data_IF_724485598105
#
_entry.id   IF_724485598105
#
_cell.length_a   1.000
_cell.length_b   1.000
_cell.length_c   1.000
_cell.angle_alpha   90.00
_cell.angle_beta   90.00
_cell.angle_gamma   90.00
#
_symmetry.space_group_name_H-M   'P 1'
#
loop_
_entity.id
_entity.type
_entity.pdbx_description
1 polymer ?
#
# COMPACT_ATOMS: atom_id res chain seq x y z
N UNK A 1 -2.08 12.53 18.50
CA UNK A 1 -2.26 11.99 17.01
C UNK A 1 -2.28 10.47 17.35
N UNK A 2 -2.56 9.62 17.23
CA UNK A 2 -2.66 8.21 17.32
C UNK A 2 -1.66 7.39 16.70
N UNK A 3 -0.99 6.44 17.34
CA UNK A 3 0.10 6.07 16.57
C UNK A 3 -0.13 5.14 15.94
N UNK A 4 0.13 4.43 14.35
CA UNK A 4 -0.24 3.67 13.41
C UNK A 4 -0.30 2.44 14.27
N UNK A 5 -0.25 2.03 15.12
CA UNK A 5 -0.42 0.45 15.68
C UNK A 5 -2.16 0.42 16.13
N UNK A 6 -2.24 1.76 16.86
CA UNK A 6 -3.29 2.23 17.32
C UNK A 6 -4.59 2.53 16.35
N UNK A 7 -4.47 3.02 15.11
CA UNK A 7 -4.75 3.22 14.29
C UNK A 7 -5.21 1.84 13.43
N UNK A 8 -4.47 0.83 13.56
CA UNK A 8 -4.41 -0.39 12.83
C UNK A 8 -5.48 -1.30 14.27
N UNK A 9 -5.42 -1.25 15.61
CA UNK A 9 -6.39 -1.68 16.71
C UNK A 9 -7.63 -1.21 16.11
N UNK A 10 -7.81 0.14 15.84
CA UNK A 10 -9.21 0.50 16.22
C UNK A 10 -9.41 0.41 14.61
N UNK A 11 -9.23 0.09 13.39
CA UNK A 11 -9.55 -0.34 12.08
C UNK A 11 -9.89 -1.85 12.25
N UNK A 12 -9.13 -2.86 12.88
CA UNK A 12 -9.48 -4.24 13.07
C UNK A 12 -10.35 -4.57 13.86
N UNK A 13 -11.28 -3.49 14.57
CA UNK A 13 -12.50 -3.98 15.37
C UNK A 13 -13.69 -4.06 14.82
N UNK A 14 -13.14 -3.20 13.22
CA UNK A 14 -14.60 -3.10 12.07
C UNK A 14 -14.31 -4.07 11.33
N UNK A 15 -13.35 -4.93 11.45
CA UNK A 15 -13.50 -6.10 10.22
C UNK A 15 -14.69 -6.96 10.52
N UNK A 16 -15.25 -7.31 9.02
CA UNK A 16 -15.93 -8.58 9.08
C UNK A 16 -15.20 -9.50 8.05
N UNK A 17 -15.77 -10.60 8.43
CA UNK A 17 -15.16 -11.91 7.77
C UNK A 17 -15.80 -12.96 7.21
N UNK A 18 -17.07 -12.60 7.25
CA UNK A 18 -17.89 -13.27 6.44
C UNK A 18 -18.56 -12.84 5.65
N UNK A 19 -19.38 -13.41 4.58
CA UNK A 19 -19.80 -12.85 3.38
C UNK A 19 -21.47 -11.83 4.23
N UNK A 20 -21.58 -10.48 3.90
CA UNK A 20 -22.37 -9.54 4.25
C UNK A 20 -23.09 -8.90 3.25
N UNK A 21 -23.33 -9.55 2.01
CA UNK A 21 -24.00 -8.64 0.75
C UNK A 21 -24.61 -9.65 0.14
N UNK A 22 -25.75 -9.15 -1.10
CA UNK A 22 -27.01 -9.86 -1.42
C UNK A 22 -26.63 -10.63 -2.84
N UNK A 23 -25.05 -10.52 -3.46
CA UNK A 23 -25.15 -11.27 -4.72
C UNK A 23 -24.39 -12.23 -4.23
N UNK A 24 -24.87 -13.26 -5.37
CA UNK A 24 -24.43 -14.42 -5.62
C UNK A 24 -23.06 -15.11 -6.34
N UNK A 25 -22.30 -15.95 -6.23
CA UNK A 25 -21.15 -16.14 -7.43
C UNK A 25 -22.30 -16.78 -8.73
N UNK A 26 -22.19 -16.82 -10.09
CA UNK A 26 -22.37 -17.18 -11.28
C UNK A 26 -22.20 -18.90 -10.78
N UNK A 27 -23.60 -19.06 -10.68
CA UNK A 27 -23.45 -20.95 -10.99
C UNK A 27 -22.95 -21.49 -12.59
N UNK A 28 -22.31 -22.06 -12.56
CA UNK A 28 -21.23 -23.04 -13.69
C UNK A 28 -22.47 -23.91 -14.55
N UNK A 29 -23.58 -23.69 -14.31
CA UNK A 29 -24.77 -24.35 -15.16
C UNK A 29 -25.26 -24.02 -16.75
N UNK A 30 -24.24 -24.89 -17.53
CA UNK A 30 -24.51 -24.82 -19.12
C UNK A 30 -25.45 -25.73 -19.23
N UNK A 31 -26.60 -25.95 -18.08
CA UNK A 31 -27.64 -27.00 -18.64
C UNK A 31 -28.78 -25.40 -18.59
N UNK A 32 -29.51 -25.11 -19.84
CA UNK A 32 -30.83 -24.52 -20.41
C UNK A 32 -31.56 -25.60 -20.28
N UNK A 33 -32.05 -25.35 -18.84
CA UNK A 33 -33.38 -25.97 -18.47
C UNK A 33 -34.04 -25.25 -17.57
N UNK A 34 -35.42 -24.36 -18.41
CA UNK A 34 -36.80 -23.91 -17.78
C UNK A 34 -36.49 -23.97 -16.51
N UNK A 35 -36.51 -23.39 -15.90
CA UNK A 35 -37.15 -23.23 -13.66
C UNK A 35 -37.64 -21.97 -14.65
N UNK A 36 -39.29 -21.85 -14.13
CA UNK A 36 -39.66 -20.80 -14.02
C UNK A 36 -39.35 -19.71 -12.97
N UNK A 37 -39.61 -18.51 -13.31
CA UNK A 37 -40.11 -17.46 -12.54
C UNK A 37 -40.39 -17.71 -11.31
N UNK A 38 -39.62 -17.05 -9.97
CA UNK A 38 -40.69 -16.47 -8.79
C UNK A 38 -39.66 -14.99 -8.49
N UNK A 39 -40.26 -14.38 -9.02
CA UNK A 39 -40.18 -13.10 -7.87
C UNK A 39 -39.27 -12.47 -7.42
N UNK A 40 -37.79 -12.65 -7.81
CA UNK A 40 -37.08 -12.08 -7.02
C UNK A 40 -35.59 -11.54 -8.15
N UNK A 41 -35.27 -10.55 -8.86
CA UNK A 41 -34.06 -10.79 -9.51
C UNK A 41 -32.66 -10.91 -8.63
N UNK A 42 -32.17 -12.12 -8.68
CA UNK A 42 -31.31 -12.64 -8.15
C UNK A 42 -29.77 -11.88 -8.49
N UNK A 43 -29.76 -10.94 -7.56
CA UNK A 43 -28.14 -10.35 -7.80
C UNK A 43 -27.54 -11.24 -8.16
N UNK A 44 -26.13 -10.79 -8.74
CA UNK A 44 -25.06 -12.10 -9.76
C UNK A 44 -23.61 -10.95 -9.48
N UNK A 45 -22.82 -11.88 -9.10
CA UNK A 45 -21.34 -11.32 -8.73
C UNK A 45 -21.16 -10.69 -10.70
N UNK A 46 -20.82 -9.05 -10.95
CA UNK A 46 -20.57 -8.83 -12.35
C UNK A 46 -19.19 -8.03 -12.26
N UNK A 47 -19.08 -7.37 -11.45
CA UNK A 47 -17.70 -6.59 -11.81
C UNK A 47 -16.83 -6.76 -10.24
N UNK A 48 -15.58 -7.22 -10.53
CA UNK A 48 -14.21 -7.62 -9.79
C UNK A 48 -13.38 -6.73 -9.79
N UNK A 49 -12.79 -5.79 -8.57
CA UNK A 49 -12.02 -5.21 -9.01
C UNK A 49 -10.29 -5.56 -9.06
N UNK A 50 -9.40 -5.02 -9.02
CA UNK A 50 -8.34 -5.06 -8.80
C UNK A 50 -7.57 -3.98 -8.55
N UNK A 51 -6.52 -3.79 -7.80
CA UNK A 51 -5.77 -2.96 -7.50
C UNK A 51 -4.34 -3.63 -6.75
N UNK A 52 -2.83 -2.37 -7.18
CA UNK A 52 -1.98 -2.36 -7.18
C UNK A 52 -1.14 -1.26 -6.71
N UNK A 53 0.10 -1.43 -6.53
CA UNK A 53 0.77 -0.14 -6.09
C UNK A 53 2.41 -0.49 -7.01
N UNK A 54 2.67 0.22 -7.68
CA UNK A 54 4.27 -0.29 -8.37
C UNK A 54 4.65 1.58 -7.88
N UNK A 55 6.06 0.93 -7.47
CA UNK A 55 6.88 1.91 -7.28
C UNK A 55 8.05 2.40 -8.35
N UNK A 56 8.49 4.02 -8.85
CA UNK A 56 9.62 4.08 -9.57
C UNK A 56 10.65 3.43 -8.89
N UNK A 57 11.22 2.34 -9.55
CA UNK A 57 12.64 2.43 -9.36
C UNK A 57 13.94 2.94 -8.99
N UNK A 58 13.90 4.37 -9.56
CA UNK A 58 14.45 5.23 -9.47
C UNK A 58 14.95 6.27 -8.43
N UNK A 59 13.37 6.13 -8.16
CA UNK A 59 13.26 6.92 -6.79
C UNK A 59 11.88 6.28 -6.19
N UNK A 60 12.20 5.62 -5.17
CA UNK A 60 11.21 4.89 -4.40
C UNK A 60 10.16 5.76 -3.91
N UNK A 61 10.14 6.88 -3.30
CA UNK A 61 9.29 7.78 -3.07
C UNK A 61 8.17 8.20 -4.21
N UNK A 62 8.70 7.66 -5.16
CA UNK A 62 7.02 8.17 -6.41
C UNK A 62 6.47 6.92 -6.47
N UNK A 63 5.36 6.80 -6.50
CA UNK A 63 4.20 5.45 -6.76
C UNK A 63 3.25 5.47 -7.54
N UNK A 64 2.81 5.02 -7.99
CA UNK A 64 1.48 4.81 -9.07
C UNK A 64 0.49 3.59 -8.15
N UNK A 65 -0.41 3.95 -8.09
CA UNK A 65 -1.65 3.65 -7.86
C UNK A 65 -2.65 2.97 -8.80
N UNK A 66 -2.91 2.14 -8.84
CA UNK A 66 -3.82 1.42 -10.38
C UNK A 66 -4.91 0.81 -9.32
N UNK A 67 -6.01 0.94 -10.27
CA UNK A 67 -7.56 0.36 -9.95
C UNK A 67 -7.67 0.09 -11.47
N UNK A 68 -8.24 -1.26 -11.25
CA UNK A 68 -8.95 -1.77 -12.56
C UNK A 68 -10.07 -2.40 -12.13
N UNK A 69 -11.06 -2.87 -13.19
CA UNK A 69 -12.23 -3.28 -12.56
C UNK A 69 -13.14 -4.15 -14.00
N UNK A 70 -12.65 -5.57 -13.83
CA UNK A 70 -13.09 -5.91 -14.81
C UNK A 70 -14.62 -7.00 -14.38
N UNK A 71 -15.30 -7.32 -15.87
CA UNK A 71 -16.60 -7.84 -16.25
C UNK A 71 -15.93 -9.04 -15.84
N UNK A 72 -17.25 -10.13 -14.84
CA UNK A 72 -16.92 -11.19 -14.30
C UNK A 72 -16.55 -12.48 -15.35
N UNK A 73 -17.68 -12.25 -16.46
CA UNK A 73 -18.44 -13.15 -17.15
C UNK A 73 -16.82 -13.19 -18.55
N UNK A 74 -16.30 -12.04 -19.31
CA UNK A 74 -15.98 -12.02 -19.95
C UNK A 74 -14.19 -12.00 -19.64
N UNK A 75 -13.79 -11.68 -18.32
CA UNK A 75 -12.94 -11.30 -18.02
C UNK A 75 -12.16 -9.42 -18.63
N UNK A 76 -12.84 -9.26 -19.45
CA UNK A 76 -12.38 -8.12 -20.07
C UNK A 76 -12.63 -6.71 -19.19
N UNK A 77 -11.59 -5.67 -19.03
CA UNK A 77 -11.25 -4.66 -18.19
C UNK A 77 -12.54 -3.56 -19.07
N UNK A 78 -13.17 -3.75 -18.07
CA UNK A 78 -14.27 -2.50 -18.06
C UNK A 78 -13.98 -1.36 -17.60
N UNK A 79 -13.20 -0.58 -16.89
CA UNK A 79 -12.87 0.62 -16.24
C UNK A 79 -11.21 0.54 -15.39
N UNK A 80 -10.17 2.07 -15.66
CA UNK A 80 -9.20 1.77 -15.01
C UNK A 80 -8.95 3.32 -14.73
N UNK A 81 -8.45 3.46 -13.58
CA UNK A 81 -7.75 4.64 -13.09
C UNK A 81 -6.43 4.50 -12.05
N UNK A 82 -5.65 5.64 -12.26
CA UNK A 82 -4.19 6.18 -11.75
C UNK A 82 -4.24 7.17 -10.93
N UNK A 83 -3.01 6.43 -9.45
CA UNK A 83 -2.45 7.78 -8.81
C UNK A 83 -1.53 7.48 -8.52
N UNK A 84 -1.06 9.30 -9.10
CA UNK A 84 0.25 9.17 -8.96
C UNK A 84 0.80 10.03 -7.83
N UNK A 85 1.30 9.27 -6.97
CA UNK A 85 2.02 10.12 -5.84
C UNK A 85 3.01 9.88 -5.06
N UNK A 86 3.96 10.93 -4.65
CA UNK A 86 5.37 10.99 -4.07
C UNK A 86 4.70 10.63 -2.40
N UNK A 87 5.42 9.67 -2.17
CA UNK A 87 5.25 9.37 -0.48
C UNK A 87 6.16 10.07 -0.10
N UNK A 88 5.46 10.41 1.36
CA UNK A 88 6.12 11.10 2.39
C UNK A 88 6.34 10.41 3.54
N UNK A 89 6.09 9.26 3.35
CA UNK A 89 6.23 8.24 4.52
C UNK A 89 6.61 7.35 4.52
N UNK A 90 8.07 6.69 5.22
CA UNK A 90 8.71 5.56 5.14
C UNK A 90 8.39 4.37 4.87
N UNK A 91 8.71 3.16 4.39
CA UNK A 91 8.63 1.84 5.04
C UNK A 91 8.91 1.37 6.04
N UNK A 92 8.11 0.96 6.75
CA UNK A 92 7.95 -0.07 7.75
C UNK A 92 7.19 -0.97 7.60
N UNK A 93 8.29 -1.92 8.28
CA UNK A 93 7.43 -3.49 7.85
C UNK A 93 6.33 -3.88 8.85
N UNK A 94 5.08 -4.58 8.45
CA UNK A 94 3.81 -4.56 8.73
C UNK A 94 3.14 -3.65 8.68
N UNK A 95 3.56 -2.50 8.35
CA UNK A 95 2.48 -0.90 7.98
C UNK A 95 2.50 -0.35 6.66
N UNK A 96 2.86 -1.44 5.48
CA UNK A 96 2.54 -1.17 4.54
C UNK A 96 1.47 -0.68 3.89
N UNK A 97 0.27 -0.92 4.11
CA UNK A 97 -0.93 -0.07 4.98
C UNK A 97 -1.18 1.01 4.17
N UNK A 98 -0.37 1.91 5.28
CA UNK A 98 -0.30 3.06 5.70
C UNK A 98 0.61 4.07 4.58
N UNK A 99 1.35 3.38 3.60
CA UNK A 99 1.96 4.21 2.59
C UNK A 99 0.82 3.57 1.54
N UNK A 100 -0.05 2.86 1.00
CA UNK A 100 -0.55 2.37 0.00
C UNK A 100 -1.99 2.74 -0.14
N UNK A 101 -2.74 2.52 1.08
CA UNK A 101 -3.85 2.78 1.34
C UNK A 101 -4.02 4.16 0.89
N UNK A 102 -3.82 5.68 1.59
CA UNK A 102 -3.86 6.54 1.08
C UNK A 102 -3.47 7.26 -0.83
N UNK A 103 -3.09 6.03 -1.14
CA UNK A 103 -2.90 6.20 -2.84
C UNK A 103 -4.21 5.31 -3.70
N UNK A 104 -4.47 4.15 -2.79
CA UNK A 104 -5.88 3.15 -3.77
C UNK A 104 -7.18 3.67 -3.08
N UNK A 105 -7.23 4.10 -1.67
CA UNK A 105 -8.34 4.76 -1.35
C UNK A 105 -9.35 6.15 -2.45
N UNK A 106 -8.44 7.06 -2.22
CA UNK A 106 -9.12 8.08 -3.47
C UNK A 106 -9.52 7.25 -5.12
N UNK A 107 -8.57 6.12 -5.27
CA UNK A 107 -9.85 6.08 -6.48
C UNK A 107 -10.63 5.53 -6.81
N UNK A 108 -11.31 4.69 -5.19
CA UNK A 108 -12.27 3.74 -4.91
C UNK A 108 -13.29 5.10 -4.84
N UNK A 109 -12.94 5.76 -4.22
CA UNK A 109 -14.08 7.05 -3.19
C UNK A 109 -14.01 8.20 -4.75
N UNK A 110 -13.11 8.13 -5.43
CA UNK A 110 -13.51 9.13 -6.91
C UNK A 110 -14.90 8.03 -7.82
N UNK A 111 -14.25 6.91 -8.05
CA UNK A 111 -15.43 6.09 -8.83
C UNK A 111 -16.55 5.73 -8.01
N UNK A 112 -16.71 5.75 -7.01
CA UNK A 112 -17.95 5.90 -5.75
C UNK A 112 -19.23 6.95 -6.36
N UNK A 113 -18.53 7.85 -5.95
CA UNK A 113 -18.75 9.30 -5.82
C UNK A 113 -18.88 10.39 -7.28
N UNK A 114 -18.73 9.03 -8.03
CA UNK A 114 -18.73 9.81 -9.68
C UNK A 114 -20.06 8.57 -10.03
N UNK A 115 -20.41 7.82 -9.60
CA UNK A 115 -21.52 6.68 -9.75
C UNK A 115 -21.46 5.84 -11.03
N UNK A 116 -20.11 5.38 -10.89
CA UNK A 116 -20.04 4.68 -11.99
C UNK A 116 -20.53 3.57 -11.79
N UNK A 117 -21.07 3.15 -13.15
CA UNK A 117 -22.31 1.81 -13.83
C UNK A 117 -21.42 0.76 -13.58
N UNK A 118 -19.72 0.66 -13.80
CA UNK A 118 -18.80 -0.25 -13.50
C UNK A 118 -18.23 -0.99 -11.43
N UNK A 119 -18.84 -0.01 -10.29
CA UNK A 119 -18.45 0.07 -9.57
C UNK A 119 -18.65 -1.53 -9.28
N UNK A 120 -17.45 -1.91 -8.65
CA UNK A 120 -16.82 -3.22 -8.13
C UNK A 120 -17.83 -3.76 -6.85
N UNK A 121 -18.34 -4.77 -7.19
CA UNK A 121 -18.83 -5.38 -6.08
C UNK A 121 -17.43 -6.27 -4.98
N UNK A 122 -16.59 -6.38 -5.14
CA UNK A 122 -15.25 -6.84 -4.49
C UNK A 122 -14.58 -6.66 -5.32
N UNK A 123 -12.97 -6.21 -4.34
CA UNK A 123 -12.00 -5.79 -5.17
C UNK A 123 -10.46 -6.70 -4.24
N UNK A 124 -10.15 -7.37 -5.59
CA UNK A 124 -9.16 -7.84 -4.68
C UNK A 124 -7.56 -7.25 -5.06
N UNK A 125 -6.65 -7.50 -3.70
CA UNK A 125 -5.89 -6.10 -3.70
C UNK A 125 -4.44 -7.22 -3.68
N UNK A 126 -3.32 -6.52 -4.39
CA UNK A 126 -2.05 -7.01 -4.64
C UNK A 126 -1.46 -7.04 -2.95
N UNK A 127 -1.30 -7.83 -2.13
CA UNK A 127 -1.06 -7.58 -0.98
C UNK A 127 -2.10 -8.75 0.26
N UNK A 128 -1.47 -8.54 1.45
CA UNK A 128 -2.42 -9.59 2.44
C UNK A 128 -3.68 -9.13 3.16
N UNK A 129 -4.15 -9.82 3.43
CA UNK A 129 -5.51 -9.26 4.49
C UNK A 129 -5.24 -9.65 5.73
N UNK A 130 -5.98 -10.98 6.44
CA UNK A 130 -6.13 -11.93 7.51
C UNK A 130 -4.80 -12.39 7.91
N UNK A 131 -3.83 -13.20 6.66
CA UNK A 131 -3.03 -13.56 6.34
C UNK A 131 -1.86 -12.41 6.63
N UNK A 132 -1.64 -11.73 8.24
CA UNK A 132 -0.63 -10.63 8.34
C UNK A 132 -0.40 -11.33 10.03
N UNK A 133 1.21 -10.66 10.03
CA UNK A 133 1.55 -10.39 11.40
C UNK A 133 0.27 -10.21 12.31
N UNK A 134 -0.18 -9.26 12.55
CA UNK A 134 -1.66 -8.41 13.37
C UNK A 134 -2.55 -9.13 12.88
N UNK A 135 -2.70 -9.62 11.74
CA UNK A 135 -4.26 -10.14 11.47
C UNK A 135 -4.93 -8.66 11.12
N UNK A 136 -4.43 -7.71 9.90
CA UNK A 136 -4.72 -6.83 9.43
C UNK A 136 -4.05 -6.34 8.25
N UNK A 137 -3.85 -6.67 7.68
CA UNK A 137 -3.32 -6.03 6.28
C UNK A 137 -3.61 -5.29 5.87
N UNK A 138 -2.84 -5.23 4.10
CA UNK A 138 -3.44 -4.09 2.87
C UNK A 138 -4.65 -4.24 2.94
N UNK A 139 -4.84 -5.56 2.58
CA UNK A 139 -6.64 -5.89 2.07
C UNK A 139 -7.21 -5.50 3.33
N UNK A 140 -7.43 -5.63 4.52
CA UNK A 140 -8.19 -5.47 5.38
C UNK A 140 -8.51 -3.99 5.69
N UNK A 141 -7.47 -3.03 5.74
CA UNK A 141 -7.48 -1.42 6.07
C UNK A 141 -8.11 -1.11 5.26
N UNK A 142 -7.70 -1.57 3.60
CA UNK A 142 -8.60 -0.97 2.68
C UNK A 142 -9.91 -1.04 2.31
N UNK A 143 -10.45 -2.37 2.72
CA UNK A 143 -11.64 -2.57 2.64
C UNK A 143 -12.66 -1.75 3.98
N UNK A 144 -12.26 -1.89 5.56
CA UNK A 144 -12.39 -1.24 6.34
C UNK A 144 -12.70 0.29 5.76
N UNK A 145 -11.79 0.95 5.37
CA UNK A 145 -11.88 1.91 5.05
C UNK A 145 -12.84 2.65 3.73
N UNK A 146 -12.75 1.73 2.70
CA UNK A 146 -13.80 1.76 1.58
C UNK A 146 -15.27 1.29 2.00
N UNK A 147 -15.22 0.50 3.10
CA UNK A 147 -16.17 0.02 3.50
C UNK A 147 -17.33 -1.48 1.92
N UNK A 148 -16.31 -2.16 1.78
CA UNK A 148 -16.07 -2.70 0.52
C UNK A 148 -15.90 -3.85 0.39
N UNK A 149 -16.03 -5.17 -0.05
CA UNK A 149 -15.64 -6.47 -0.03
C UNK A 149 -14.28 -6.40 -0.36
N UNK A 150 -13.38 -6.77 -0.05
CA UNK A 150 -11.79 -6.85 -0.40
C UNK A 150 -11.00 -8.68 -0.06
N UNK A 151 -10.66 -9.18 -1.23
CA UNK A 151 -9.96 -9.85 -0.86
C UNK A 151 -8.06 -9.66 -1.40
N UNK A 152 -7.54 -10.22 -0.23
CA UNK A 152 -5.52 -10.22 -0.06
C UNK A 152 -4.89 -11.60 -1.04
N UNK A 153 -4.42 -11.18 -1.88
CA UNK A 153 -4.18 -12.10 -2.92
C UNK A 153 -2.20 -11.72 -2.69
N UNK A 154 -1.64 -13.11 -1.89
CA UNK A 154 -0.51 -12.27 -1.37
C UNK A 154 0.28 -13.37 -2.26
N UNK A 155 1.71 -13.02 -2.83
CA UNK A 155 2.88 -13.33 -3.66
C UNK A 155 3.85 -14.74 -2.85
N UNK A 156 3.96 -13.82 -1.26
CA UNK A 156 4.89 -14.65 -0.72
C UNK A 156 3.86 -15.14 0.29
N UNK A 157 4.58 -15.90 1.35
CA UNK A 157 3.88 -16.50 2.82
C UNK A 157 3.99 -15.28 3.59
N UNK A 158 3.38 -15.32 4.40
CA UNK A 158 3.49 -14.19 6.03
C UNK A 158 3.40 -15.38 6.85
N UNK A 159 4.65 -15.43 7.40
CA UNK A 159 4.97 -16.42 8.78
C UNK A 159 4.24 -16.06 9.92
N UNK A 160 2.61 -16.43 10.07
CA UNK A 160 1.88 -16.16 11.09
C UNK A 160 1.58 -17.24 12.32
N UNK A 161 1.85 -16.80 12.99
CA UNK A 161 1.33 -18.37 14.40
C UNK A 161 1.26 -19.79 13.62
N UNK A 162 2.79 -20.10 13.50
CA UNK A 162 3.36 -21.23 13.22
C UNK A 162 3.41 -21.44 11.63
N UNK A 163 2.93 -20.93 11.32
CA UNK A 163 2.98 -20.88 9.73
C UNK A 163 4.51 -20.89 8.76
N UNK A 164 4.92 -21.80 8.05
CA UNK A 164 6.02 -21.51 7.27
C UNK A 164 6.02 -21.91 6.17
N UNK A 165 6.86 -22.13 4.98
CA UNK A 165 6.96 -22.39 4.02
C UNK A 165 6.94 -23.92 3.56
N UNK A 166 7.98 -24.75 4.85
CA UNK A 166 7.75 -26.25 4.74
C UNK A 166 6.78 -26.72 4.86
N UNK A 167 6.16 -26.60 5.73
CA UNK A 167 4.60 -26.82 6.41
C UNK A 167 3.48 -26.55 4.87
N UNK A 168 3.30 -25.35 4.56
CA UNK A 168 2.78 -25.11 3.51
C UNK A 168 3.14 -25.66 2.05
N UNK A 169 4.48 -26.08 1.97
CA UNK A 169 4.38 -27.22 0.07
C UNK A 169 4.64 -28.09 0.46
N UNK A 170 4.45 -29.09 2.08
CA UNK A 170 4.13 -30.30 1.97
C UNK A 170 2.25 -30.00 2.10
N UNK A 171 1.56 -29.66 2.80
CA UNK A 171 0.34 -29.82 1.94
C UNK A 171 -0.21 -29.37 1.39
N UNK A 172 0.17 -28.34 0.43
CA UNK A 172 0.13 -28.50 -0.98
C UNK A 172 0.61 -29.79 -1.94
N UNK A 173 1.41 -30.24 -1.56
CA UNK A 173 1.63 -31.81 -2.55
C UNK A 173 1.19 -32.72 -1.84
N UNK A 174 0.70 -32.84 -0.40
CA UNK A 174 -0.49 -33.85 -0.37
C UNK A 174 -1.77 -32.96 -0.82
N UNK A 175 -2.40 -32.27 -1.26
CA UNK A 175 -3.45 -31.63 -1.92
C UNK A 175 -3.56 -32.19 -3.34
N UNK A 176 -2.19 -32.02 -3.26
CA UNK A 176 -1.79 -32.01 -5.20
C UNK A 176 -2.39 -33.41 -5.58
N UNK A 177 -1.72 -34.73 -4.44
CA UNK A 177 -2.67 -35.70 -4.90
C UNK A 177 -4.06 -36.29 -4.73
N UNK A 178 -4.57 -35.43 -4.32
CA UNK A 178 -6.03 -35.40 -3.57
C UNK A 178 -6.67 -34.64 -5.30
N UNK A 179 -5.97 -33.69 -6.05
CA UNK A 179 -6.63 -33.02 -7.09
C UNK A 179 -6.96 -31.71 -6.15
N UNK A 180 -6.63 -31.27 -5.52
CA UNK A 180 -7.49 -30.18 -4.77
C UNK A 180 -7.30 -28.96 -5.14
N UNK A 181 -6.56 -28.25 -5.98
CA UNK A 181 -5.85 -26.79 -6.13
C UNK A 181 -5.74 -25.72 -5.29
N UNK A 182 -5.87 -26.05 -4.14
CA UNK A 182 -5.47 -24.91 -2.77
C UNK A 182 -5.87 -25.82 -1.53
N UNK A 183 -5.26 -25.33 -0.75
CA UNK A 183 -4.94 -25.87 1.17
C UNK A 183 -5.35 -24.48 1.90
N UNK A 184 -6.18 -24.94 3.01
CA UNK A 184 -6.44 -23.65 3.95
C UNK A 184 -5.31 -23.72 5.07
N UNK A 185 -4.84 -22.78 5.28
CA UNK A 185 -3.82 -22.48 6.19
C UNK A 185 -4.15 -22.06 7.74
N UNK A 186 -4.15 -23.10 8.44
CA UNK A 186 -4.24 -23.31 9.64
C UNK A 186 -3.52 -23.17 10.71
N UNK A 187 -2.83 -22.00 11.50
CA UNK A 187 -1.56 -22.01 12.50
C UNK A 187 -1.80 -22.56 13.49
N UNK A 188 -0.83 -22.58 14.11
CA UNK A 188 -0.70 -23.57 16.06
C UNK A 188 -1.68 -23.29 16.25
N UNK A 189 -2.49 -22.46 16.50
CA UNK A 189 -3.52 -21.34 17.66
C UNK A 189 -4.98 -22.49 17.07
N UNK A 190 -5.06 -23.11 15.75
CA UNK A 190 -6.12 -23.71 15.31
C UNK A 190 -7.09 -22.82 13.80
N UNK A 191 -6.83 -21.32 14.85
CA UNK A 191 -7.20 -20.61 13.20
C UNK A 191 -6.82 -20.75 11.64
N UNK A 192 -7.69 -20.50 11.26
CA UNK A 192 -7.65 -20.22 9.88
C UNK A 192 -7.45 -19.05 8.93
N UNK A 193 -6.20 -19.02 8.64
CA UNK A 193 -5.47 -17.42 8.11
C UNK A 193 -5.65 -16.84 7.04
N UNK A 194 -6.01 -17.97 5.68
CA UNK A 194 -6.18 -17.94 5.29
C UNK A 194 -6.22 -18.98 4.07
N UNK A 195 -5.57 -19.12 2.33
CA UNK A 195 -5.37 -20.14 1.96
C UNK A 195 -4.57 -20.41 1.13
N UNK A 196 -3.46 -21.00 0.74
CA UNK A 196 -2.20 -21.69 -0.43
C UNK A 196 -3.16 -22.05 -1.73
N UNK A 197 -2.86 -21.46 -2.67
CA UNK A 197 -3.50 -21.50 -4.21
C UNK A 197 -2.77 -22.19 -5.05
N UNK A 198 -2.22 -23.39 -5.72
CA UNK A 198 -1.12 -23.50 -6.71
C UNK A 198 -1.43 -22.93 -8.18
N UNK A 199 -0.42 -22.67 -8.93
CA UNK A 199 -0.70 -21.84 -10.08
C UNK A 199 -1.44 -23.08 -10.91
N UNK A 200 -2.14 -22.56 -11.66
CA UNK A 200 -2.72 -23.14 -12.61
C UNK A 200 -2.06 -24.05 -13.88
N UNK A 201 -0.37 -23.46 -14.44
CA UNK A 201 -0.08 -23.99 -15.43
C UNK A 201 1.49 -24.38 -14.44
N UNK A 202 1.47 -25.04 -13.54
CA UNK A 202 2.22 -26.28 -12.53
C UNK A 202 3.47 -25.06 -12.29
N UNK A 203 3.57 -23.45 -12.60
CA UNK A 203 4.52 -23.20 -11.45
C UNK A 203 4.71 -23.62 -10.09
N UNK A 204 5.75 -23.48 -9.83
CA UNK A 204 5.58 -24.06 -8.17
C UNK A 204 5.37 -23.45 -7.12
N UNK A 205 5.30 -21.94 -7.07
CA UNK A 205 4.77 -21.03 -6.31
C UNK A 205 3.55 -20.48 -6.22
N UNK A 206 2.93 -21.20 -5.34
CA UNK A 206 1.72 -20.79 -4.91
C UNK A 206 1.24 -19.32 -4.51
N UNK A 207 0.04 -18.70 -5.14
CA UNK A 207 -0.30 -17.73 -4.36
C UNK A 207 -1.22 -17.65 -2.82
N UNK A 208 -1.18 -16.64 -2.09
CA UNK A 208 -1.79 -16.65 -0.77
C UNK A 208 -3.22 -15.86 -0.77
N UNK A 209 -4.37 -16.68 -0.82
CA UNK A 209 -5.79 -15.86 -0.33
C UNK A 209 -5.89 -15.89 1.02
N UNK A 210 -6.33 -14.86 1.27
CA UNK A 210 -6.78 -14.36 2.32
C UNK A 210 -8.08 -13.32 2.45
N UNK A 211 -8.87 -13.48 3.35
CA UNK A 211 -10.22 -12.28 3.65
C UNK A 211 -9.22 -11.20 3.92
N UNK A 212 -9.82 -10.06 3.16
CA UNK A 212 -9.66 -8.45 3.41
C UNK A 212 -10.94 -8.10 4.21
N UNK A 213 -12.13 -8.07 3.95
CA UNK A 213 -13.04 -7.43 4.38
C UNK A 213 -14.72 -7.75 3.94
N UNK A 214 -15.30 -8.08 4.78
CA UNK A 214 -16.84 -8.82 4.67
C UNK A 214 -17.39 -9.30 2.92
N UNK A 215 -16.21 -10.52 2.95
CA UNK A 215 -15.69 -11.74 2.41
C UNK A 215 -15.31 -12.65 3.55
N UNK A 216 -16.15 -14.00 3.35
CA UNK A 216 -15.85 -15.16 4.01
C UNK A 216 -14.44 -15.70 3.16
N UNK A 217 -13.89 -16.31 3.72
CA UNK A 217 -12.52 -16.92 3.12
C UNK A 217 -13.06 -18.22 1.96
N UNK A 218 -13.88 -18.75 1.81
CA UNK A 218 -14.09 -19.62 1.16
C UNK A 218 -15.15 -19.05 -0.20
N UNK A 219 -15.45 -17.69 -0.22
CA UNK A 219 -15.96 -16.77 -0.91
C UNK A 219 -14.55 -16.71 -1.74
N UNK A 220 -13.93 -15.27 -1.31
CA UNK A 220 -12.45 -15.22 -1.62
C UNK A 220 -11.73 -16.22 -2.59
N UNK A 221 -11.92 -17.68 -1.79
CA UNK A 221 -10.94 -18.60 -2.82
C UNK A 221 -11.70 -18.53 -4.09
N UNK A 222 -13.46 -19.39 -4.15
CA UNK A 222 -14.13 -19.16 -5.31
C UNK A 222 -14.12 -18.19 -6.13
N UNK A 223 -14.03 -16.56 -5.35
CA UNK A 223 -13.68 -15.39 -6.82
C UNK A 223 -12.32 -15.66 -7.48
N UNK A 224 -11.63 -15.96 -6.33
CA UNK A 224 -9.91 -16.19 -7.02
C UNK A 224 -9.87 -17.49 -7.78
N UNK A 225 -10.54 -18.21 -7.34
CA UNK A 225 -10.21 -19.26 -8.77
C UNK A 225 -11.09 -18.82 -10.17
N UNK A 226 -12.46 -18.70 -9.90
CA UNK A 226 -12.87 -18.16 -10.99
C UNK A 226 -12.24 -16.90 -12.34
N UNK A 227 -11.15 -16.14 -11.64
CA UNK A 227 -10.69 -15.09 -11.91
C UNK A 227 -9.67 -15.59 -12.78
N UNK A 228 -9.15 -16.35 -12.01
CA UNK A 228 -7.50 -16.88 -12.04
C UNK A 228 -6.97 -17.73 -13.72
N UNK A 229 -6.58 -17.08 -14.44
CA UNK A 229 -6.45 -17.40 -15.75
C UNK A 229 -4.73 -17.27 -15.97
N UNK A 230 -3.61 -16.76 -15.16
CA UNK A 230 -2.52 -17.34 -15.37
C UNK A 230 -2.36 -17.43 -13.66
N UNK A 231 -0.73 -17.29 -13.07
CA UNK A 231 -0.21 -17.42 -11.88
C UNK A 231 -1.16 -16.24 -11.33
N UNK A 232 -1.50 -15.15 -11.21
CA UNK A 232 -2.27 -14.61 -10.36
C UNK A 232 -3.58 -14.11 -11.10
N UNK A 233 -4.28 -13.86 -9.98
CA UNK A 233 -5.90 -13.57 -10.49
C UNK A 233 -5.89 -12.25 -11.63
N UNK A 234 -6.89 -12.38 -12.78
CA UNK A 234 -7.33 -11.54 -13.69
C UNK A 234 -7.09 -10.01 -13.26
N UNK A 235 -7.98 -9.55 -11.98
CA UNK A 235 -8.22 -8.26 -11.75
C UNK A 235 -6.79 -7.70 -11.34
N UNK A 236 -6.07 -8.67 -10.43
CA UNK A 236 -4.79 -8.11 -9.97
C UNK A 236 -3.48 -8.39 -11.02
N UNK A 237 -3.87 -9.18 -11.44
CA UNK A 237 -2.42 -9.68 -12.66
C UNK A 237 -2.49 -8.12 -13.34
N UNK A 238 -3.64 -7.59 -13.74
CA UNK A 238 -4.10 -6.35 -14.70
C UNK A 238 -3.88 -4.96 -13.65
N UNK A 239 -4.07 -4.93 -12.93
CA UNK A 239 -3.35 -3.71 -11.84
C UNK A 239 -1.67 -3.37 -11.83
N UNK A 240 -1.21 -4.78 -11.49
CA UNK A 240 0.01 -4.51 -11.21
C UNK A 240 0.80 -4.58 -12.87
N UNK A 241 0.34 -4.73 -14.18
CA UNK A 241 0.52 -4.63 -15.34
C UNK A 241 0.80 -3.07 -15.84
N UNK A 242 -0.67 -2.39 -15.50
CA UNK A 242 -1.21 -1.06 -15.67
C UNK A 242 -0.10 -0.17 -14.71
N UNK A 243 -0.13 -0.26 -13.54
CA UNK A 243 0.61 0.27 -12.75
C UNK A 243 1.92 0.25 -13.34
N UNK A 244 2.83 -0.40 -13.53
CA UNK A 244 4.38 -0.61 -14.16
C UNK A 244 4.27 -0.14 -15.57
N UNK A 245 3.08 0.15 -16.56
CA UNK A 245 3.04 0.43 -17.87
C UNK A 245 3.17 2.04 -17.54
N UNK A 246 1.90 2.23 -16.53
CA UNK A 246 1.98 3.85 -16.03
C UNK A 246 3.15 4.88 -15.81
N UNK A 247 3.78 4.10 -15.21
CA UNK A 247 5.18 4.32 -14.76
C UNK A 247 6.02 4.95 -15.64
N UNK A 248 6.33 3.53 -16.59
CA UNK A 248 6.94 3.19 -17.74
C UNK A 248 7.24 4.21 -18.90
N UNK A 249 5.62 4.57 -19.27
CA UNK A 249 5.31 5.77 -20.34
C UNK A 249 5.40 6.93 -19.48
N UNK A 250 5.49 7.77 -18.11
CA UNK A 250 5.39 8.68 -17.68
C UNK A 250 6.70 9.03 -16.98
N UNK A 251 7.76 8.16 -17.19
CA UNK A 251 9.32 8.17 -16.23
C UNK A 251 9.60 9.54 -16.47
N UNK A 252 9.95 9.70 -17.99
CA UNK A 252 10.47 11.17 -18.03
C UNK A 252 10.15 12.30 -17.80
N UNK A 253 8.75 12.40 -17.28
CA UNK A 253 7.59 13.82 -16.53
C UNK A 253 7.77 13.50 -15.14
N UNK A 254 8.00 12.11 -15.12
CA UNK A 254 8.00 11.60 -13.34
C UNK A 254 9.87 12.44 -13.01
N UNK A 255 10.46 12.03 -13.15
CA UNK A 255 11.60 12.42 -12.98
C UNK A 255 12.29 14.29 -13.29
N UNK A 256 11.36 14.19 -14.21
CA UNK A 256 11.26 16.01 -14.32
C UNK A 256 10.16 16.69 -13.40
N UNK A 257 9.72 16.19 -12.36
CA UNK A 257 8.78 16.53 -11.59
C UNK A 257 9.68 16.36 -10.03
N UNK A 258 10.50 15.41 -10.33
CA UNK A 258 11.67 15.23 -9.34
C UNK A 258 12.70 16.13 -8.92
N UNK A 259 12.68 16.94 -10.44
CA UNK A 259 13.92 17.98 -9.71
C UNK A 259 13.70 19.07 -8.67
N UNK A 260 14.84 18.98 -7.68
CA UNK A 260 14.88 19.38 -6.54
C UNK A 260 14.35 20.48 -5.73
N UNK A 261 13.86 21.41 -6.58
CA UNK A 261 13.48 22.76 -6.07
C UNK A 261 12.57 22.47 -4.78
N UNK A 262 11.57 21.37 -4.73
CA UNK A 262 11.02 21.54 -3.71
C UNK A 262 11.38 21.08 -2.26
N UNK A 263 12.76 20.92 -1.98
CA UNK A 263 13.43 20.45 -1.28
C UNK A 263 13.71 22.09 -0.67
N UNK A 264 14.61 22.48 -1.76
CA UNK A 264 14.83 23.85 -1.33
C UNK A 264 13.64 24.25 -0.54
N UNK A 265 12.64 24.81 -1.66
CA UNK A 265 11.29 25.30 -0.97
C UNK A 265 10.62 24.61 0.54
N UNK A 266 10.81 23.79 0.97
CA UNK A 266 10.19 22.99 2.21
C UNK A 266 11.47 23.53 2.84
N UNK A 267 12.36 23.67 2.65
CA UNK A 267 13.74 23.92 3.64
C UNK A 267 13.30 25.68 4.46
N UNK A 268 13.43 26.27 3.09
CA UNK A 268 13.26 27.78 3.25
C UNK A 268 12.09 28.09 3.96
N UNK A 269 10.84 27.73 3.88
CA UNK A 269 9.69 27.72 4.50
C UNK A 269 9.86 27.39 5.98
N UNK A 270 10.31 26.22 6.48
CA UNK A 270 10.78 25.53 7.59
C UNK A 270 11.59 26.71 8.43
N UNK A 271 12.65 27.20 7.96
CA UNK A 271 13.41 28.19 8.30
C UNK A 271 12.66 29.10 8.79
N UNK A 272 12.21 30.02 7.51
CA UNK A 272 11.69 31.11 7.79
C UNK A 272 10.26 31.03 8.63
N UNK A 273 9.81 29.81 8.74
CA UNK A 273 8.58 29.71 10.21
C UNK A 273 9.31 29.77 11.80
N UNK A 274 10.24 29.59 11.56
CA UNK A 274 11.36 29.61 12.78
C UNK A 274 11.48 30.82 13.25
N UNK A 275 11.82 31.39 11.82
CA UNK A 275 12.31 33.00 12.12
C UNK A 275 11.37 33.97 12.64
N UNK A 276 9.81 33.54 12.02
CA UNK A 276 8.65 34.16 12.33
C UNK A 276 8.34 34.15 13.76
N UNK A 277 8.45 32.77 14.08
CA UNK A 277 8.45 31.95 15.56
C UNK A 277 9.41 32.68 16.26
N UNK A 278 10.30 33.39 16.62
CA UNK A 278 11.79 33.96 17.12
C UNK A 278 12.63 32.89 17.64
N UNK A 279 12.78 31.69 16.84
CA UNK A 279 13.67 31.16 16.74
C UNK A 279 14.90 31.10 16.36
N UNK A 280 14.74 31.54 15.62
CA UNK A 280 16.08 32.43 13.88
C UNK A 280 15.81 33.88 14.39
N UNK A 281 16.65 34.39 14.34
CA UNK A 281 16.98 36.26 14.38
C UNK A 281 16.90 36.91 13.55
N UNK A 282 16.76 35.76 12.17
CA UNK A 282 16.95 36.49 10.76
C UNK A 282 16.20 35.72 9.95
N UNK A 283 15.60 36.44 8.77
CA UNK A 283 14.76 35.77 7.92
C UNK A 283 15.76 34.49 6.94
N UNK A 284 15.14 33.98 5.99
CA UNK A 284 15.98 33.00 5.30
C UNK A 284 16.13 33.45 3.87
N UNK A 285 16.03 34.22 3.14
CA UNK A 285 15.75 34.53 1.44
C UNK A 285 16.20 33.87 0.90
N UNK A 286 15.04 33.38 -0.37
CA UNK A 286 15.04 32.35 -1.26
C UNK A 286 16.76 32.11 -1.74
N UNK A 287 17.08 33.32 -2.56
CA UNK A 287 18.07 33.70 -3.26
C UNK A 287 19.83 33.01 -2.43
N UNK A 288 19.51 33.69 -1.27
CA UNK A 288 20.88 32.98 -0.51
C UNK A 288 21.01 31.64 -0.13
N UNK A 289 19.67 31.00 0.45
CA UNK A 289 19.86 29.15 0.58
C UNK A 289 19.78 28.53 -0.76
N UNK A 290 19.35 29.10 -1.96
CA UNK A 290 19.49 28.73 -2.97
C UNK A 290 20.70 28.50 -3.74
N UNK A 291 21.29 30.25 -3.39
CA UNK A 291 23.00 29.59 -4.10
C UNK A 291 23.82 29.13 -3.14
N UNK A 292 23.24 28.95 -2.03
CA UNK A 292 24.24 28.42 -0.95
C UNK A 292 23.92 26.90 -1.11
N UNK A 293 22.70 26.49 -1.22
CA UNK A 293 22.62 24.69 -1.82
C UNK A 293 23.22 24.39 -3.60
N UNK A 294 23.38 25.64 -4.24
CA UNK A 294 23.74 25.53 -5.41
C UNK A 294 25.31 25.55 -5.68
N UNK A 295 25.98 25.95 -4.57
CA UNK A 295 27.47 26.49 -4.61
C UNK A 295 28.26 25.08 -3.68
N UNK A 296 27.40 25.10 -2.58
CA UNK A 296 27.97 24.02 -2.16
C UNK A 296 28.05 22.11 -1.91
N UNK A 297 26.77 22.00 -2.67
CA UNK A 297 26.01 20.70 -2.38
C UNK A 297 26.85 19.87 -3.57
N UNK A 298 28.04 20.25 -3.95
CA UNK A 298 28.93 19.23 -4.79
C UNK A 298 30.14 18.65 -4.13
N UNK A 299 30.50 18.82 -2.99
CA UNK A 299 31.85 17.84 -2.56
C UNK A 299 31.55 17.25 -1.20
N UNK A 300 31.77 16.34 -1.20
CA UNK A 300 32.30 15.39 0.34
C UNK A 300 33.06 15.80 1.32
N UNK A 301 32.51 15.66 2.38
CA UNK A 301 33.44 14.36 3.93
C UNK A 301 32.83 14.95 4.64
N UNK A 302 33.63 13.99 6.21
CA UNK A 302 33.05 13.98 6.99
C UNK A 302 33.25 14.73 8.21
N UNK A 303 32.87 14.28 9.78
CA UNK A 303 32.96 14.25 11.12
C UNK A 303 32.39 14.94 11.99
N UNK A 304 31.77 14.15 13.34
CA UNK A 304 32.56 14.43 14.82
C UNK A 304 31.64 15.96 15.11
N UNK A 305 31.56 17.38 14.56
CA UNK A 305 31.19 18.71 15.24
C UNK A 305 30.02 18.61 14.70
N UNK A 306 29.02 17.78 13.70
CA UNK A 306 27.93 17.74 13.59
C UNK A 306 27.06 17.23 14.41
N UNK A 307 27.65 16.27 15.28
CA UNK A 307 27.17 15.66 16.18
C UNK A 307 26.73 16.52 17.63
N UNK A 308 27.40 17.71 17.81
CA UNK A 308 27.64 18.05 18.58
C UNK A 308 26.21 19.74 18.42
N UNK A 309 26.03 20.07 17.06
CA UNK A 309 25.19 20.78 16.39
C UNK A 309 23.86 20.26 16.50
N UNK A 310 23.65 19.29 15.84
CA UNK A 310 22.85 17.91 16.11
C UNK A 310 22.02 17.83 17.84
N UNK A 311 23.13 18.04 18.63
CA UNK A 311 22.58 17.92 19.87
C UNK A 311 22.06 19.47 20.55
N UNK A 312 23.01 20.57 20.33
CA UNK A 312 22.57 21.75 20.54
C UNK A 312 20.78 21.94 19.78
N UNK A 313 20.71 21.68 18.53
CA UNK A 313 19.51 21.99 18.05
C UNK A 313 18.42 20.79 18.55
N UNK A 314 19.28 19.62 18.91
CA UNK A 314 18.11 18.57 19.57
C UNK A 314 17.60 19.60 21.21
N UNK A 315 18.73 19.94 21.65
CA UNK A 315 18.44 20.37 23.27
C UNK A 315 17.32 21.79 23.07
N UNK A 316 17.99 22.58 21.93
CA UNK A 316 16.46 23.83 21.72
C UNK A 316 15.16 23.56 20.96
N UNK A 317 15.44 22.00 20.14
CA UNK A 317 14.18 21.94 19.54
C UNK A 317 13.27 21.14 19.99
N UNK A 318 13.92 19.95 20.90
CA UNK A 318 13.11 19.14 21.10
C UNK A 318 12.54 18.95 22.82
N UNK A 319 13.64 20.02 23.15
CA UNK A 319 13.60 20.04 25.08
C UNK A 319 12.80 20.97 25.56
N UNK A 320 13.40 22.36 24.80
CA UNK A 320 12.72 23.81 25.27
C UNK A 320 11.42 24.22 24.50
N UNK A 321 10.81 24.01 23.38
CA UNK A 321 9.69 24.62 22.66
C UNK A 321 9.14 23.63 21.97
N UNK A 322 9.12 22.45 21.33
CA UNK A 322 8.27 22.32 20.58
C UNK A 322 7.74 20.61 20.20
N UNK A 323 8.38 20.05 21.52
CA UNK A 323 7.60 18.77 22.18
C UNK A 323 7.26 17.53 21.11
N UNK A 324 8.70 17.69 20.05
CA UNK A 324 8.48 16.66 18.75
C UNK A 324 9.74 15.21 19.18
N UNK A 325 9.09 14.52 18.67
CA UNK A 325 9.50 12.85 19.16
C UNK A 325 11.01 12.66 18.35
N UNK A 326 12.06 11.75 19.19
CA UNK A 326 13.08 11.55 17.77
C UNK A 326 12.90 10.31 16.47
N UNK A 327 11.43 10.09 16.43
CA UNK A 327 10.78 9.38 15.45
C UNK A 327 10.46 10.41 14.04
N UNK A 328 9.66 11.56 14.35
CA UNK A 328 9.58 13.12 13.66
C UNK A 328 10.91 13.81 13.09
N UNK A 329 11.83 13.69 14.24
CA UNK A 329 13.06 14.27 13.09
C UNK A 329 14.04 13.54 12.23
N UNK A 330 14.06 12.26 12.56
CA UNK A 330 14.28 11.32 11.62
C UNK A 330 13.22 11.06 10.42
N UNK A 331 11.83 11.51 10.53
CA UNK A 331 11.67 10.89 9.27
C UNK A 331 11.56 12.54 8.22
N UNK A 332 11.81 13.35 9.56
CA UNK A 332 11.97 14.30 8.03
C UNK A 332 13.38 14.69 7.46
N UNK A 333 14.27 13.47 7.76
CA UNK A 333 15.57 13.61 7.26
C UNK A 333 16.70 14.87 7.47
N UNK A 334 16.01 15.38 8.10
CA UNK A 334 16.92 16.44 8.79
C UNK A 334 18.10 16.35 9.48
N UNK A 335 18.07 15.14 9.97
CA UNK A 335 20.04 14.66 10.12
C UNK A 335 20.79 14.42 8.77
N UNK A 336 20.12 13.84 7.80
CA UNK A 336 21.46 13.79 6.43
C UNK A 336 21.60 15.13 6.21
N UNK A 337 20.46 16.28 6.04
CA UNK A 337 20.82 17.49 5.94
C UNK A 337 21.73 18.53 6.26
N UNK A 338 21.58 18.36 7.73
CA UNK A 338 22.60 18.87 8.50
C UNK A 338 23.72 18.18 9.29
N UNK A 339 23.71 17.18 8.89
CA UNK A 339 25.07 16.48 8.33
C UNK A 339 26.02 16.40 7.53
N UNK A 340 24.89 17.05 6.61
CA UNK A 340 26.06 17.02 5.10
C UNK A 340 26.39 18.59 5.32
N UNK A 341 25.96 19.52 5.89
CA UNK A 341 25.98 21.05 5.65
C UNK A 341 26.37 21.84 7.31
N UNK A 342 26.45 21.00 8.31
CA UNK A 342 26.51 21.82 9.82
C UNK A 342 28.00 22.71 10.23
N UNK A 343 29.19 22.06 9.51
CA UNK A 343 29.89 23.03 9.91
C UNK A 343 30.73 24.53 9.14
N UNK A 344 29.45 24.47 8.12
CA UNK A 344 29.51 25.90 7.44
C UNK A 344 28.74 26.65 7.71
N UNK A 345 27.26 25.99 8.12
CA UNK A 345 26.38 27.26 8.22
C UNK A 345 26.81 27.56 9.60
N UNK A 346 27.37 27.07 10.81
CA UNK A 346 27.96 27.88 11.64
C UNK A 346 28.88 29.04 11.67
N UNK A 347 29.46 28.70 10.62
CA UNK A 347 30.97 29.68 10.57
C UNK A 347 30.00 30.58 9.74
N UNK A 348 29.00 31.31 8.93
CA UNK A 348 27.94 32.09 8.40
C UNK A 348 27.07 32.58 9.49
N UNK A 349 27.18 31.81 10.84
CA UNK A 349 25.98 32.50 11.89
C UNK A 349 26.81 33.24 12.94
N UNK A 350 28.44 33.08 12.63
CA UNK A 350 29.44 33.73 13.66
C UNK A 350 29.98 34.52 13.67
N UNK A 351 30.08 35.26 11.54
CA UNK A 351 30.36 36.17 11.14
C UNK A 351 29.08 36.95 10.66
#
# INVERSE_FOLDING_TARGET
MPSWLETQHSLKRRLIDEDDFEWKLPTSSRNKTSVEEHGGHQLVLKYVGGVDVSFLKEDPSVACGSLVVLDLQSLQIVYQDYSLVRLRVPYIAGFLAFREVPILLPLIEKMKNNQSPYYPQVIMVDGNGMLHPRGFGLACHLGVLANLPTIGVGKNLHYVDGLNEEEVTRLLQAGRRRGEDFVKLMGNSGSIWGAAMRSPRGSQDPIYISVGHRVSLDTAINIAKITRQYHLPEPVRQADLRSRDYIRQHKSTLLNLADSSWKSRAAIDLFNDLAISGVLWFPVFKDGLESFCRWHLTDMHTTDQCDMFRSFLIKQVYYENLALTEQQLFAMRLEDFLISNGKRLLKFLNN
#
